data_IF_288494374077
#
_entry.id   IF_288494374077
#
_cell.length_a   1.000
_cell.length_b   1.000
_cell.length_c   1.000
_cell.angle_alpha   90.00
_cell.angle_beta   90.00
_cell.angle_gamma   90.00
#
_symmetry.space_group_name_H-M   'P 1'
#
loop_
_entity.id
_entity.type
_entity.pdbx_description
1 polymer ?
#
# COMPACT_ATOMS: atom_id res chain seq x y z
N UNK A 1 26.61 -17.59 17.43
CA UNK A 1 25.88 -16.87 18.19
C UNK A 1 25.15 -15.95 17.01
N UNK A 2 24.05 -16.49 16.97
CA UNK A 2 23.08 -16.23 16.23
C UNK A 2 22.88 -14.84 17.01
N UNK A 3 22.71 -13.62 16.90
CA UNK A 3 22.18 -12.81 18.07
C UNK A 3 21.32 -11.77 17.04
N UNK A 4 19.81 -11.83 17.28
CA UNK A 4 18.64 -11.40 16.62
C UNK A 4 18.85 -10.64 16.07
N UNK A 5 18.98 -10.15 15.01
CA UNK A 5 19.01 -8.69 14.21
C UNK A 5 18.45 -7.80 14.54
N UNK A 6 17.68 -7.43 15.47
CA UNK A 6 16.71 -6.04 15.91
C UNK A 6 16.27 -6.73 17.17
N UNK A 7 16.39 -5.90 18.59
CA UNK A 7 15.56 -5.21 19.09
C UNK A 7 16.20 -3.99 19.35
N UNK A 8 15.50 -3.13 18.57
CA UNK A 8 15.52 -1.48 18.45
C UNK A 8 15.05 -1.32 20.16
N UNK A 9 15.45 -0.87 21.03
CA UNK A 9 15.39 -0.15 22.15
C UNK A 9 15.37 1.40 21.97
N UNK A 10 15.27 1.59 20.65
CA UNK A 10 14.91 3.43 20.42
C UNK A 10 13.86 3.54 20.19
N UNK A 11 13.51 4.79 21.73
CA UNK A 11 12.03 5.43 21.47
C UNK A 11 12.22 6.45 20.26
N UNK A 12 10.99 5.73 19.50
CA UNK A 12 10.84 6.98 18.11
C UNK A 12 10.04 7.53 18.67
N UNK A 13 9.08 7.69 19.71
CA UNK A 13 7.90 8.16 19.89
C UNK A 13 8.25 10.56 20.40
N UNK A 14 9.60 10.26 19.65
CA UNK A 14 9.74 11.89 19.57
C UNK A 14 10.68 12.50 18.30
N UNK A 15 10.45 11.28 17.51
CA UNK A 15 10.95 11.33 16.42
C UNK A 15 10.11 11.86 15.69
N UNK A 16 10.32 13.40 14.95
CA UNK A 16 9.07 13.82 14.24
C UNK A 16 9.54 13.58 12.47
N UNK A 17 10.26 13.16 12.31
CA UNK A 17 10.63 13.06 11.07
C UNK A 17 10.84 11.06 10.50
N UNK A 18 10.28 10.71 9.88
CA UNK A 18 10.32 8.92 9.62
C UNK A 18 10.51 8.81 7.85
N UNK A 19 10.67 7.72 7.76
CA UNK A 19 10.88 7.16 6.67
C UNK A 19 9.79 6.42 5.95
N UNK A 20 9.42 6.90 4.95
CA UNK A 20 8.27 5.91 3.99
C UNK A 20 8.75 4.97 3.13
N UNK A 21 8.80 4.03 2.70
CA UNK A 21 9.89 2.98 1.80
C UNK A 21 8.59 2.60 0.82
N UNK A 22 8.33 3.29 -0.16
CA UNK A 22 7.27 2.48 -0.87
C UNK A 22 7.99 1.84 -2.25
N UNK A 23 7.03 0.66 -2.17
CA UNK A 23 7.55 -0.36 -3.75
C UNK A 23 7.21 -1.69 -3.70
N UNK A 24 7.72 -2.34 -5.09
CA UNK A 24 7.32 -3.70 -5.29
C UNK A 24 8.14 -4.30 -3.99
N UNK A 25 7.93 -6.07 -4.80
CA UNK A 25 9.08 -6.85 -3.93
C UNK A 25 10.14 -6.70 -3.81
N UNK A 26 11.15 -5.91 -4.05
CA UNK A 26 12.09 -5.75 -4.43
C UNK A 26 12.04 -4.72 -2.65
N UNK A 27 11.26 -4.00 -2.83
CA UNK A 27 10.82 -2.76 -1.16
C UNK A 27 10.89 -3.86 -0.11
N UNK A 28 9.77 -4.71 -0.36
CA UNK A 28 9.77 -5.50 0.81
C UNK A 28 10.52 -6.45 1.29
N UNK A 29 11.63 -7.00 0.07
CA UNK A 29 12.53 -7.99 0.34
C UNK A 29 11.71 -9.52 0.20
N UNK A 30 11.15 -9.93 -0.58
CA UNK A 30 10.48 -10.27 -0.80
C UNK A 30 11.55 -11.47 -1.58
N UNK A 31 11.40 -13.24 -0.88
CA UNK A 31 12.79 -13.71 -1.21
C UNK A 31 14.37 -13.32 -0.09
N UNK A 32 14.39 -12.86 0.47
CA UNK A 32 14.91 -12.63 1.77
C UNK A 32 15.18 -13.42 2.92
N UNK A 33 13.80 -14.23 3.06
CA UNK A 33 14.13 -15.11 4.00
C UNK A 33 15.08 -16.51 4.26
N UNK A 34 15.62 -16.81 2.98
CA UNK A 34 16.66 -17.37 3.00
C UNK A 34 18.36 -16.68 2.40
N UNK A 35 17.94 -15.80 2.25
CA UNK A 35 19.52 -14.77 1.51
C UNK A 35 20.37 -15.14 2.22
N UNK A 36 21.41 -15.26 1.91
CA UNK A 36 22.52 -15.21 2.30
C UNK A 36 24.37 -14.28 0.89
N UNK A 37 25.08 -14.00 1.80
CA UNK A 37 26.41 -13.70 1.05
C UNK A 37 27.39 -14.74 1.48
N UNK A 38 28.34 -14.98 0.60
CA UNK A 38 29.51 -15.94 0.60
C UNK A 38 30.76 -15.09 1.13
N UNK A 39 31.06 -14.99 2.40
CA UNK A 39 32.58 -14.37 2.64
C UNK A 39 33.83 -15.01 2.91
N UNK A 40 35.13 -14.49 3.12
CA UNK A 40 35.64 -15.35 3.42
C UNK A 40 35.84 -15.87 4.48
N UNK A 41 34.88 -15.35 5.42
CA UNK A 41 34.59 -15.59 6.69
C UNK A 41 33.81 -17.37 6.42
N UNK A 42 32.96 -17.14 5.74
CA UNK A 42 31.78 -18.14 5.42
C UNK A 42 30.78 -17.49 5.20
N UNK A 43 29.24 -18.30 5.38
CA UNK A 43 27.82 -18.08 5.07
C UNK A 43 27.40 -16.59 5.90
N UNK A 44 27.31 -15.78 5.46
CA UNK A 44 26.07 -14.63 6.07
C UNK A 44 25.08 -14.58 5.90
N UNK A 45 24.12 -14.49 6.34
CA UNK A 45 22.83 -14.54 6.66
C UNK A 45 22.55 -12.99 6.64
N UNK A 46 21.45 -12.64 5.43
CA UNK A 46 20.92 -11.11 5.05
C UNK A 46 19.43 -11.45 5.00
N UNK A 47 19.15 -12.35 5.67
CA UNK A 47 17.35 -12.25 4.95
C UNK A 47 16.98 -11.15 5.90
N UNK A 48 17.41 -10.59 6.72
CA UNK A 48 16.35 -9.50 7.33
C UNK A 48 16.74 -8.03 6.67
N UNK A 49 17.97 -8.27 5.56
CA UNK A 49 18.71 -6.62 5.32
C UNK A 49 17.54 -6.62 4.10
N UNK A 50 16.45 -6.12 4.36
CA UNK A 50 15.46 -5.11 3.36
C UNK A 50 16.17 -4.03 3.45
N UNK A 51 15.78 -2.81 2.09
CA UNK A 51 16.40 -1.58 2.31
C UNK A 51 15.80 -0.31 3.29
N UNK A 52 14.33 -0.87 3.53
CA UNK A 52 13.93 -0.14 4.77
C UNK A 52 14.54 -0.33 6.15
N UNK A 53 15.15 -1.65 6.68
CA UNK A 53 15.83 -1.92 7.34
C UNK A 53 17.36 -0.85 7.91
N UNK A 54 17.32 -1.39 6.40
CA UNK A 54 18.99 -0.70 5.93
C UNK A 54 18.88 0.30 6.12
N UNK A 55 17.99 1.53 5.90
CA UNK A 55 17.42 2.80 5.94
C UNK A 55 17.66 2.96 7.44
N UNK A 56 16.84 2.21 8.39
CA UNK A 56 16.49 2.70 9.69
C UNK A 56 17.75 2.34 10.61
N UNK A 57 18.58 1.33 10.44
CA UNK A 57 19.88 1.42 10.47
C UNK A 57 21.19 1.79 10.31
N UNK A 58 21.11 2.72 9.52
CA UNK A 58 22.17 4.04 9.24
C UNK A 58 21.65 4.91 9.62
N UNK A 59 20.42 5.49 9.77
CA UNK A 59 19.83 7.04 9.89
C UNK A 59 19.34 7.12 11.16
N UNK A 60 19.07 5.54 11.85
CA UNK A 60 18.48 5.91 13.43
C UNK A 60 16.81 6.42 13.32
N UNK A 61 16.38 6.95 12.28
CA UNK A 61 15.19 7.29 11.80
C UNK A 61 14.44 5.93 11.95
N UNK A 62 12.97 6.14 12.46
CA UNK A 62 11.94 5.14 12.38
C UNK A 62 11.53 4.98 10.84
N UNK A 63 11.51 4.17 10.49
CA UNK A 63 11.18 3.58 8.55
C UNK A 63 10.01 2.77 8.80
N UNK A 64 9.39 2.74 7.63
CA UNK A 64 7.64 1.93 7.30
C UNK A 64 8.44 1.50 5.79
N UNK A 65 8.16 0.48 5.77
CA UNK A 65 8.18 -0.76 4.66
C UNK A 65 6.69 -0.62 4.24
N UNK A 66 6.60 -0.32 2.77
CA UNK A 66 5.40 0.01 2.26
C UNK A 66 5.76 -0.91 0.79
N UNK A 67 6.54 -1.65 0.87
CA UNK A 67 6.86 -2.83 -0.52
C UNK A 67 5.90 -3.70 -0.44
N UNK A 68 5.11 -4.07 -1.58
CA UNK A 68 4.17 -5.22 -1.81
C UNK A 68 4.58 -5.88 -2.88
N UNK A 69 4.57 -7.22 -2.79
CA UNK A 69 5.08 -8.15 -4.13
C UNK A 69 4.31 -7.90 -4.80
N UNK A 70 4.72 -7.81 -6.46
CA UNK A 70 3.62 -7.94 -7.60
C UNK A 70 2.88 -6.47 -8.48
N UNK A 71 2.91 -5.54 -7.23
CA UNK A 71 2.25 -4.29 -7.47
C UNK A 71 3.13 -3.58 -8.95
N UNK A 72 2.54 -3.13 -9.31
CA UNK A 72 3.17 -2.15 -10.93
C UNK A 72 3.02 -0.87 -10.42
N UNK A 73 4.01 -0.29 -10.90
CA UNK A 73 3.86 1.50 -10.71
C UNK A 73 2.96 2.02 -10.63
N UNK A 74 1.54 1.88 -11.91
CA UNK A 74 0.32 2.63 -11.10
C UNK A 74 0.45 2.22 -10.01
N UNK A 75 -0.47 1.01 -9.41
CA UNK A 75 -0.94 0.67 -7.90
C UNK A 75 0.13 1.19 -6.51
N UNK A 76 1.40 1.24 -7.34
CA UNK A 76 2.12 1.83 -6.18
C UNK A 76 1.78 3.52 -5.92
N UNK A 77 1.76 4.07 -7.27
CA UNK A 77 1.13 5.62 -7.02
C UNK A 77 0.12 5.46 -6.28
N UNK A 78 -0.87 4.66 -6.88
CA UNK A 78 -2.21 5.15 -6.04
C UNK A 78 -2.04 4.90 -4.64
N UNK A 79 -1.20 3.78 -4.22
CA UNK A 79 -1.22 3.23 -2.73
C UNK A 79 -0.47 4.61 -1.70
N UNK A 80 0.91 5.22 -2.93
CA UNK A 80 1.72 6.19 -2.26
C UNK A 80 0.12 7.92 -2.25
N UNK A 81 -0.43 7.47 -3.10
CA UNK A 81 -1.23 8.91 -2.99
C UNK A 81 -0.86 9.80 -3.64
N UNK A 82 -0.33 9.59 -5.38
CA UNK A 82 0.25 10.33 -6.18
C UNK A 82 -0.82 10.20 -6.85
N UNK A 83 -1.38 9.15 -7.50
CA UNK A 83 -2.47 8.86 -8.28
C UNK A 83 -3.83 8.93 -7.41
N UNK A 84 -4.94 9.73 -8.10
CA UNK A 84 -5.87 10.03 -6.73
C UNK A 84 -7.17 8.94 -7.29
N UNK A 85 -7.71 8.11 -6.46
CA UNK A 85 -8.81 7.51 -6.67
C UNK A 85 -9.85 7.93 -6.12
N UNK A 86 -11.43 7.50 -6.86
CA UNK A 86 -12.47 8.32 -6.79
C UNK A 86 -13.70 7.56 -6.52
N UNK A 87 -14.77 7.94 -6.01
CA UNK A 87 -15.84 6.80 -5.43
C UNK A 87 -16.41 6.86 -6.98
N UNK A 88 -16.55 5.73 -7.53
CA UNK A 88 -17.97 5.30 -8.77
C UNK A 88 -19.42 6.01 -8.88
N UNK A 89 -20.20 6.15 -7.41
CA UNK A 89 -21.29 6.34 -6.83
C UNK A 89 -21.68 7.16 -5.41
N UNK A 90 -22.80 7.70 -5.36
CA UNK A 90 -23.14 8.09 -3.98
C UNK A 90 -23.00 6.80 -3.39
N UNK A 91 -22.88 7.48 -1.91
CA UNK A 91 -22.24 6.38 -0.58
C UNK A 91 -22.99 6.62 0.38
N UNK A 92 -23.86 5.92 1.22
CA UNK A 92 -24.43 6.11 2.53
C UNK A 92 -23.61 5.32 3.52
N UNK A 93 -22.41 5.80 3.72
CA UNK A 93 -21.52 4.49 4.57
C UNK A 93 -22.13 5.24 6.17
N UNK A 94 -21.71 3.41 6.59
CA UNK A 94 -22.37 3.89 8.29
C UNK A 94 -20.84 2.75 9.07
N UNK A 95 -21.38 2.80 10.23
CA UNK A 95 -20.34 1.94 11.17
C UNK A 95 -20.37 -0.14 10.52
N UNK A 96 -21.68 -0.33 10.49
CA UNK A 96 -22.43 -1.53 10.42
C UNK A 96 -22.46 -2.12 9.41
N UNK A 97 -22.28 -1.47 8.26
CA UNK A 97 -22.58 -2.29 6.79
C UNK A 97 -21.68 -1.54 5.76
N UNK A 98 -21.42 -2.78 4.90
CA UNK A 98 -20.67 -2.31 4.05
C UNK A 98 -21.61 -2.14 2.95
N UNK A 99 -21.17 -1.18 2.08
CA UNK A 99 -21.95 -0.52 0.83
C UNK A 99 -20.59 -0.55 0.00
N UNK A 100 -20.83 -1.20 -1.79
CA UNK A 100 -20.19 -1.73 -2.78
C UNK A 100 -19.93 -0.57 -3.49
N UNK A 101 -18.72 -0.30 -3.82
CA UNK A 101 -18.60 0.70 -4.73
C UNK A 101 -17.31 -0.05 -5.48
N UNK A 102 -16.89 0.78 -6.96
CA UNK A 102 -16.14 0.94 -7.69
C UNK A 102 -15.00 2.02 -7.66
N UNK A 103 -13.72 1.50 -7.44
CA UNK A 103 -13.05 2.94 -7.14
C UNK A 103 -12.38 3.38 -8.74
N UNK A 104 -12.43 4.12 -9.02
CA UNK A 104 -12.21 5.32 -10.20
C UNK A 104 -10.56 5.93 -9.94
N UNK A 105 -9.72 6.01 -11.31
CA UNK A 105 -8.81 7.07 -11.97
C UNK A 105 -9.26 7.90 -11.94
N UNK A 106 -8.44 8.96 -12.16
CA UNK A 106 -8.99 10.34 -13.29
C UNK A 106 -9.33 10.38 -14.32
N UNK A 107 -9.01 9.41 -15.10
CA UNK A 107 -9.00 8.72 -16.52
C UNK A 107 -10.76 7.94 -16.70
N UNK A 108 -11.10 7.61 -15.72
CA UNK A 108 -12.66 6.90 -14.99
C UNK A 108 -12.30 5.69 -15.77
N UNK A 109 -11.26 4.74 -15.57
CA UNK A 109 -11.14 3.43 -15.75
C UNK A 109 -10.74 2.88 -13.82
N UNK A 110 -11.76 2.12 -13.67
CA UNK A 110 -11.58 0.73 -12.49
C UNK A 110 -10.28 0.90 -11.93
N UNK A 111 -9.81 1.27 -10.78
CA UNK A 111 -8.74 0.68 -9.99
C UNK A 111 -9.22 -0.39 -9.49
N UNK A 112 -8.28 -1.96 -9.48
CA UNK A 112 -8.79 -2.81 -8.71
C UNK A 112 -7.35 -3.19 -7.57
N UNK A 113 -8.35 -3.43 -6.91
CA UNK A 113 -7.71 -3.43 -4.93
C UNK A 113 -7.70 -5.06 -5.10
N UNK A 114 -6.88 -5.65 -5.22
CA UNK A 114 -6.61 -7.13 -4.35
C UNK A 114 -6.21 -7.23 -3.02
N UNK A 115 -6.46 -8.32 -2.51
CA UNK A 115 -6.01 -8.89 -1.05
C UNK A 115 -4.72 -9.57 -1.41
N UNK A 116 -4.03 -9.76 -0.81
CA UNK A 116 -2.85 -10.21 -0.19
C UNK A 116 -3.08 -11.16 0.94
N UNK A 117 -3.65 -10.97 1.77
CA UNK A 117 -3.86 -11.78 2.61
C UNK A 117 -3.42 -13.80 2.67
N UNK A 118 -4.00 -14.08 1.79
CA UNK A 118 -3.88 -15.78 1.33
C UNK A 118 -2.20 -16.05 1.25
N UNK A 119 -1.34 -15.30 1.07
CA UNK A 119 0.43 -15.36 0.98
C UNK A 119 0.73 -15.49 2.02
N UNK A 120 -0.14 -15.48 3.20
CA UNK A 120 0.59 -15.57 4.81
C UNK A 120 1.91 -14.48 4.96
N UNK A 121 1.89 -13.24 4.33
CA UNK A 121 2.50 -12.01 4.18
C UNK A 121 1.26 -11.23 5.04
N UNK A 122 1.61 -10.87 6.67
CA UNK A 122 1.24 -9.73 7.32
C UNK A 122 1.79 -8.51 6.78
N UNK A 123 0.85 -7.85 5.58
CA UNK A 123 1.12 -6.25 5.76
C UNK A 123 0.33 -5.71 6.63
N UNK A 124 1.05 -5.01 7.38
CA UNK A 124 0.39 -4.16 8.31
C UNK A 124 0.27 -2.76 7.68
N UNK A 125 0.54 -2.90 6.50
CA UNK A 125 0.00 -0.99 5.86
C UNK A 125 -0.71 -1.68 4.39
N UNK A 126 -0.96 -2.82 3.95
CA UNK A 126 -1.78 -3.03 2.91
C UNK A 126 -3.35 -2.21 3.24
N UNK A 127 -3.90 -1.58 1.99
CA UNK A 127 -4.82 -0.38 2.29
C UNK A 127 -6.63 -1.10 2.83
N UNK A 128 -6.37 -1.84 4.02
CA UNK A 128 -7.29 -2.00 4.92
C UNK A 128 -8.05 -1.02 5.65
N UNK A 129 -7.74 0.23 5.15
CA UNK A 129 -8.21 1.18 5.83
C UNK A 129 -7.64 2.55 4.93
N UNK A 130 -9.13 3.69 4.71
CA UNK A 130 -8.49 4.56 3.66
C UNK A 130 -9.28 6.28 4.50
N UNK A 131 -9.26 7.06 4.01
CA UNK A 131 -9.98 8.08 4.34
C UNK A 131 -10.94 8.96 3.15
N UNK A 132 -11.69 8.86 3.30
CA UNK A 132 -12.78 9.52 2.29
C UNK A 132 -13.52 10.74 2.93
N UNK A 133 -13.22 11.85 2.28
CA UNK A 133 -13.95 13.09 2.99
C UNK A 133 -13.47 13.22 4.59
N UNK A 134 -12.08 12.76 4.75
CA UNK A 134 -11.55 13.12 6.21
C UNK A 134 -12.47 12.18 7.32
N UNK A 135 -13.20 10.83 6.90
CA UNK A 135 -13.50 10.30 7.67
C UNK A 135 -12.48 8.66 7.27
N UNK A 136 -12.26 8.04 7.91
CA UNK A 136 -11.60 6.49 8.07
C UNK A 136 -12.78 5.37 8.12
N UNK A 137 -12.48 4.88 7.07
CA UNK A 137 -13.47 3.74 6.35
C UNK A 137 -12.35 2.30 6.52
N UNK A 138 -13.19 1.23 6.78
CA UNK A 138 -12.54 0.08 5.97
C UNK A 138 -12.97 -0.29 5.08
N UNK A 139 -11.65 -0.55 3.97
CA UNK A 139 -12.07 -1.45 3.34
C UNK A 139 -12.25 -2.86 2.75
N UNK A 140 -12.85 -3.46 2.39
CA UNK A 140 -13.03 -5.01 2.61
C UNK A 140 -13.20 -5.54 0.88
N UNK A 141 -12.09 -6.25 0.54
CA UNK A 141 -11.83 -6.39 -0.81
C UNK A 141 -11.84 -7.45 -1.19
N UNK A 142 -12.78 -8.12 -2.05
CA UNK A 142 -13.87 -8.89 -2.39
C UNK A 142 -13.05 -9.93 -3.45
N UNK A 143 -11.94 -9.78 -3.73
CA UNK A 143 -10.99 -10.82 -5.11
C UNK A 143 -9.75 -10.90 -4.07
N UNK A 144 -9.19 -12.09 -4.25
CA UNK A 144 -7.85 -12.58 -4.21
C UNK A 144 -7.03 -12.42 -5.11
N UNK A 145 -5.89 -12.18 -4.66
CA UNK A 145 -4.70 -12.46 -5.80
C UNK A 145 -4.47 -13.62 -7.07
N UNK A 146 -4.72 -14.34 -6.42
CA UNK A 146 -5.14 -15.63 -7.46
C UNK A 146 -5.89 -15.87 -8.39
N UNK A 147 -6.83 -15.03 -7.81
CA UNK A 147 -8.32 -15.13 -9.40
C UNK A 147 -7.31 -13.72 -10.00
N UNK A 148 -6.94 -12.87 -9.56
CA UNK A 148 -6.49 -11.41 -10.40
C UNK A 148 -5.77 -12.15 -11.49
N UNK A 149 -4.53 -13.04 -11.27
CA UNK A 149 -3.53 -13.41 -11.99
C UNK A 149 -4.73 -14.88 -13.37
N UNK A 150 -5.62 -15.20 -12.71
CA UNK A 150 -6.30 -16.21 -13.76
C UNK A 150 -6.88 -15.63 -14.69
N UNK A 151 -7.35 -14.05 -14.22
CA UNK A 151 -8.67 -13.57 -14.85
C UNK A 151 -7.65 -12.12 -16.05
N UNK A 152 -6.64 -12.00 -15.88
CA UNK A 152 -5.41 -11.50 -16.67
C UNK A 152 -4.81 -12.13 -18.00
N UNK A 153 -5.51 -13.24 -18.10
CA UNK A 153 -5.80 -14.70 -19.56
C UNK A 153 -6.53 -14.46 -20.07
N UNK A 154 -7.66 -13.70 -19.21
CA UNK A 154 -9.33 -13.65 -20.23
C UNK A 154 -9.26 -12.30 -20.38
N UNK A 155 -9.77 -11.85 -21.52
CA UNK A 155 -9.72 -10.72 -21.95
C UNK A 155 -11.57 -9.99 -21.36
N UNK A 156 -12.27 -10.52 -20.98
CA UNK A 156 -13.45 -10.55 -20.43
C UNK A 156 -13.55 -9.78 -19.10
N UNK A 157 -12.81 -9.01 -18.95
CA UNK A 157 -13.10 -7.76 -16.99
C UNK A 157 -14.67 -7.31 -17.06
N UNK A 158 -15.13 -8.17 -15.76
CA UNK A 158 -16.45 -7.08 -15.58
C UNK A 158 -15.82 -6.59 -14.81
N UNK A 159 -16.52 -5.70 -14.38
CA UNK A 159 -16.62 -3.87 -13.82
C UNK A 159 -17.31 -4.44 -11.87
N UNK A 160 -17.60 -5.80 -11.96
CA UNK A 160 -17.81 -6.21 -10.72
C UNK A 160 -16.73 -7.08 -10.12
N UNK A 161 -15.35 -7.25 -10.68
CA UNK A 161 -14.46 -7.88 -10.58
C UNK A 161 -13.32 -6.47 -9.52
N UNK A 162 -14.02 -5.51 -9.99
CA UNK A 162 -13.06 -4.05 -9.33
C UNK A 162 -14.10 -3.55 -8.29
N UNK A 163 -15.10 -4.23 -7.52
CA UNK A 163 -15.61 -3.92 -6.57
C UNK A 163 -15.09 -4.12 -5.38
N UNK A 164 -14.81 -3.20 -4.40
CA UNK A 164 -14.92 -3.48 -3.02
C UNK A 164 -16.02 -3.02 -2.29
N UNK A 165 -15.84 -3.39 -0.62
CA UNK A 165 -17.10 -3.04 0.09
C UNK A 165 -16.07 -1.95 0.81
N UNK A 166 -17.30 -0.99 1.41
CA UNK A 166 -16.33 0.08 2.19
C UNK A 166 -17.25 0.34 3.50
N UNK A 167 -16.88 0.63 4.44
CA UNK A 167 -17.64 0.93 5.79
C UNK A 167 -17.09 1.80 7.03
N UNK A 168 -17.86 2.45 7.36
CA UNK A 168 -16.71 3.64 8.75
C UNK A 168 -16.48 3.07 9.32
N UNK A 169 -14.76 3.12 10.18
CA UNK A 169 -14.39 2.23 10.83
C UNK A 169 -14.70 2.37 12.56
N UNK A 170 -14.86 1.70 13.32
CA UNK A 170 -16.09 1.26 14.14
C UNK A 170 -15.13 1.77 15.50
N UNK A 171 -13.55 1.18 15.66
CA UNK A 171 -12.92 1.00 17.03
C UNK A 171 -11.32 2.12 16.76
N UNK A 172 -11.50 2.91 16.25
CA UNK A 172 -10.20 3.72 15.48
C UNK A 172 -9.53 4.49 16.57
N UNK A 173 -10.19 4.60 17.92
CA UNK A 173 -9.65 5.44 19.14
C UNK A 173 -10.37 7.11 18.72
N UNK A 174 -10.55 7.63 17.88
CA UNK A 174 -10.96 8.46 17.36
C UNK A 174 -12.22 8.63 16.91
N UNK A 175 -13.14 9.99 17.41
CA UNK A 175 -14.45 10.18 16.89
C UNK A 175 -15.02 10.15 15.31
N UNK A 176 -15.45 9.32 15.54
CA UNK A 176 -16.47 9.03 13.99
C UNK A 176 -17.79 8.88 13.97
N UNK A 177 -18.45 9.43 12.87
CA UNK A 177 -19.59 9.80 12.51
C UNK A 177 -19.97 8.60 12.37
N UNK A 178 -21.44 8.10 12.79
CA UNK A 178 -22.25 7.14 12.50
C UNK A 178 -22.72 6.64 11.38
N UNK A 179 -23.01 8.15 10.62
CA UNK A 179 -23.54 8.12 9.81
C UNK A 179 -22.82 9.04 8.53
N UNK A 180 -22.63 8.47 7.27
CA UNK A 180 -22.10 10.01 6.08
C UNK A 180 -22.39 9.59 5.16
N UNK A 181 -23.13 10.91 4.47
CA UNK A 181 -23.43 10.50 2.94
C UNK A 181 -21.86 11.31 2.18
N UNK A 182 -21.67 10.06 0.47
CA UNK A 182 -20.43 10.92 -0.24
C UNK A 182 -20.90 10.38 -1.09
N UNK A 183 -20.67 12.10 -1.61
CA UNK A 183 -20.62 12.38 -3.25
C UNK A 183 -20.02 11.15 -4.23
N UNK A 184 -20.78 10.80 -5.08
CA UNK A 184 -20.30 10.34 -6.61
C UNK A 184 -18.77 10.88 -6.86
N UNK A 185 -17.18 10.75 -7.03
CA UNK A 185 -16.34 11.26 -7.14
C UNK A 185 -15.48 11.85 -5.96
N UNK A 186 -16.10 11.56 -5.04
CA UNK A 186 -15.26 11.81 -3.85
C UNK A 186 -14.06 11.03 -3.73
N UNK A 187 -12.93 11.63 -3.39
CA UNK A 187 -11.71 11.22 -3.32
C UNK A 187 -11.72 10.49 -2.33
N UNK A 188 -10.69 9.26 -2.61
CA UNK A 188 -9.89 8.39 -1.73
C UNK A 188 -8.61 8.09 -1.67
N UNK A 189 -8.32 8.27 -0.25
CA UNK A 189 -6.52 8.13 -0.35
C UNK A 189 -6.39 6.73 0.85
N UNK A 190 -5.55 5.99 0.99
CA UNK A 190 -4.68 5.32 1.67
C UNK A 190 -4.65 5.90 2.91
N UNK A 191 -4.56 4.88 4.19
CA UNK A 191 -4.78 5.94 5.84
C UNK A 191 -2.98 5.43 5.48
N UNK A 192 -2.23 4.61 4.78
CA UNK A 192 -0.52 4.92 5.02
C UNK A 192 0.20 6.03 3.98
N UNK A 193 -1.01 6.32 3.23
CA UNK A 193 -0.12 7.70 2.24
C UNK A 193 -0.55 9.35 2.96
N UNK A 194 -1.72 8.89 3.66
CA UNK A 194 -2.19 10.39 4.46
C UNK A 194 -1.37 10.26 5.71
N UNK A 195 -1.25 9.04 6.64
CA UNK A 195 -0.44 9.27 7.89
C UNK A 195 1.16 9.88 7.63
N UNK A 196 1.85 9.48 6.13
CA UNK A 196 3.23 9.35 5.93
C UNK A 196 3.54 10.56 5.10
N UNK A 197 3.08 11.56 4.63
CA UNK A 197 2.82 12.29 3.30
C UNK A 197 3.93 13.50 3.79
N UNK A 198 4.25 13.52 4.97
CA UNK A 198 5.06 14.44 5.97
C UNK A 198 6.47 13.61 6.01
N UNK A 199 6.88 12.15 5.70
CA UNK A 199 7.53 11.40 5.96
C UNK A 199 9.15 11.81 4.77
N UNK A 200 10.31 11.22 5.11
CA UNK A 200 10.88 11.17 3.90
C UNK A 200 10.56 9.86 3.04
N UNK A 201 10.17 10.52 1.84
CA UNK A 201 9.81 9.62 0.57
C UNK A 201 11.07 8.62 0.31
N UNK A 202 11.03 7.36 0.35
CA UNK A 202 12.05 6.54 -0.58
C UNK A 202 11.21 5.45 -1.54
N UNK A 203 11.34 5.81 -3.03
CA UNK A 203 10.52 5.36 -3.81
C UNK A 203 11.44 4.26 -4.74
N UNK A 204 10.93 3.03 -4.79
CA UNK A 204 11.34 1.80 -5.69
C UNK A 204 9.93 1.58 -6.54
N UNK A 205 9.27 1.96 -7.93
CA UNK A 205 8.98 1.17 -8.62
C UNK A 205 8.59 1.10 -10.21
N UNK A 206 8.26 0.41 -10.96
CA UNK A 206 8.56 -0.07 -12.27
C UNK A 206 9.02 -1.32 -12.81
N UNK A 207 9.23 -2.12 -12.18
CA UNK A 207 9.45 -3.26 -12.28
C UNK A 207 8.66 -4.81 -13.02
N UNK A 208 7.56 -4.45 -12.35
CA UNK A 208 6.12 -4.93 -12.71
C UNK A 208 5.62 -4.47 -13.67
N UNK A 209 5.77 -3.47 -14.74
CA UNK A 209 5.00 -2.71 -15.46
C UNK A 209 4.39 -1.28 -14.91
N UNK A 210 3.21 -1.20 -15.56
CA UNK A 210 2.25 -0.46 -15.23
C UNK A 210 2.46 0.89 -15.71
N UNK A 211 3.22 0.82 -16.60
CA UNK A 211 3.51 2.24 -17.36
C UNK A 211 3.69 1.31 -19.18
N UNK A 212 3.17 2.33 -20.81
CA UNK A 212 3.42 2.29 -21.56
C UNK A 212 4.98 2.65 -22.20
N UNK A 213 5.09 3.57 -21.62
CA UNK A 213 6.52 4.32 -21.86
C UNK A 213 7.37 5.11 -20.69
N UNK A 214 8.55 5.77 -20.96
CA UNK A 214 9.29 5.87 -20.02
C UNK A 214 8.75 7.54 -19.31
N UNK A 215 8.28 8.28 -20.39
CA UNK A 215 7.54 9.39 -19.95
C UNK A 215 6.11 9.11 -18.72
N UNK A 216 5.15 8.29 -19.24
CA UNK A 216 4.31 8.08 -18.46
C UNK A 216 4.97 7.67 -16.85
N UNK A 217 5.86 6.34 -16.91
CA UNK A 217 6.35 6.26 -15.55
C UNK A 217 7.06 7.21 -14.84
N UNK A 218 7.57 8.33 -15.28
CA UNK A 218 8.36 9.46 -14.66
C UNK A 218 7.49 10.23 -14.66
N UNK A 219 5.82 10.69 -15.11
CA UNK A 219 5.05 11.09 -14.65
C UNK A 219 4.50 10.47 -13.60
N UNK A 220 4.21 9.40 -13.31
CA UNK A 220 3.71 8.30 -12.05
C UNK A 220 4.66 8.88 -10.58
N UNK A 221 6.05 8.72 -11.09
CA UNK A 221 7.15 9.12 -10.08
C UNK A 221 6.74 10.44 -9.33
N UNK A 222 6.42 11.45 -10.16
CA UNK A 222 6.44 12.75 -10.16
C UNK A 222 4.81 13.31 -9.33
N UNK A 223 3.99 11.87 -9.94
CA UNK A 223 2.86 12.17 -8.79
C UNK A 223 3.10 12.44 -7.20
N UNK A 224 4.34 11.14 -7.24
CA UNK A 224 3.99 10.59 -5.52
C UNK A 224 5.02 11.43 -5.09
N UNK A 225 5.86 12.16 -5.62
CA UNK A 225 6.93 12.92 -4.98
C UNK A 225 6.07 14.77 -4.96
N UNK A 226 5.28 15.20 -5.98
CA UNK A 226 4.29 16.49 -5.71
C UNK A 226 3.00 16.25 -4.55
#
# INVERSE_FOLDING_TARGET
DYTEPYEDDKDYSNDTVSIACWGDSMMEGFGSDDAYILTKAGRVDISYYTAPYTLGKLTGLNTFNFGVSGETSTEIARRAGGLKMHTDRNLNLNKNTYEDVCLMDDKGNPVYMYDFSGYGIEYNDYPDTVYIDGVLCQIDKKRDIEDYWEDMEDDDYNIEDYMVSIRICDDTGLEQPDYMFIPQGTAVITKAAYDHKDDILVLEMGSNGGWDDYDELITQYQAVID
#
